data_IF_900514038601
#
_entry.id   IF_900514038601
#
_cell.length_a   1.000
_cell.length_b   1.000
_cell.length_c   1.000
_cell.angle_alpha   90.00
_cell.angle_beta   90.00
_cell.angle_gamma   90.00
#
_symmetry.space_group_name_H-M   'P 1'
#
loop_
_entity.id
_entity.type
_entity.pdbx_description
1 polymer ?
#
# COMPACT_ATOMS: atom_id res chain seq x y z
N UNK A 1 -44.30 -19.76 51.44
CA UNK A 1 -44.49 -19.59 49.44
C UNK A 1 -42.77 -18.50 49.68
N UNK A 2 -42.02 -19.38 49.48
CA UNK A 2 -40.51 -18.86 49.49
C UNK A 2 -39.80 -18.74 47.98
N UNK A 3 -40.16 -18.17 46.92
CA UNK A 3 -39.45 -18.33 45.27
C UNK A 3 -38.33 -16.86 45.31
N UNK A 4 -37.29 -16.76 46.03
CA UNK A 4 -35.81 -16.21 46.23
C UNK A 4 -35.49 -15.46 44.51
N UNK A 5 -35.61 -14.52 43.90
CA UNK A 5 -34.63 -13.93 42.67
C UNK A 5 -33.26 -14.46 42.81
N UNK A 6 -32.94 -15.61 41.57
CA UNK A 6 -31.82 -15.78 41.25
C UNK A 6 -31.27 -14.38 40.19
N UNK A 7 -30.23 -13.75 41.20
CA UNK A 7 -29.42 -12.70 40.99
C UNK A 7 -28.09 -13.69 39.86
N UNK A 8 -28.29 -13.72 38.71
CA UNK A 8 -26.93 -14.40 37.67
C UNK A 8 -25.58 -13.61 38.15
N UNK A 9 -24.56 -13.09 38.46
CA UNK A 9 -23.96 -12.52 38.43
C UNK A 9 -22.92 -12.94 37.26
N UNK A 10 -23.30 -12.64 36.10
CA UNK A 10 -22.61 -12.39 35.01
C UNK A 10 -21.14 -12.58 35.24
N UNK A 11 -20.00 -12.96 35.21
CA UNK A 11 -18.88 -12.43 34.87
C UNK A 11 -18.83 -12.18 33.46
N UNK A 12 -18.86 -10.77 33.02
CA UNK A 12 -18.64 -10.51 31.31
C UNK A 12 -17.26 -10.33 31.32
N UNK A 13 -16.62 -11.39 30.56
CA UNK A 13 -15.17 -11.57 30.30
C UNK A 13 -14.72 -10.52 29.62
N UNK A 14 -14.32 -9.48 29.98
CA UNK A 14 -13.68 -8.10 29.66
C UNK A 14 -12.64 -8.38 28.33
N UNK A 15 -13.01 -8.51 27.16
CA UNK A 15 -12.69 -9.00 26.01
C UNK A 15 -11.30 -8.51 25.62
N UNK A 16 -11.35 -6.34 26.39
CA UNK A 16 -9.56 -5.97 25.86
C UNK A 16 -8.65 -6.48 27.25
N UNK A 17 -8.95 -7.30 28.11
CA UNK A 17 -8.08 -7.71 29.09
C UNK A 17 -6.70 -8.02 28.51
N UNK A 18 -6.79 -8.32 27.26
CA UNK A 18 -5.71 -9.37 26.60
C UNK A 18 -5.05 -8.32 25.43
N UNK A 19 -5.35 -7.24 25.38
CA UNK A 19 -4.89 -6.36 24.01
C UNK A 19 -3.80 -5.57 24.47
N UNK A 20 -2.88 -5.21 23.70
CA UNK A 20 -1.92 -4.60 23.86
C UNK A 20 -1.96 -3.00 23.81
N UNK A 21 -1.04 -2.35 24.28
CA UNK A 21 -1.13 -0.85 24.31
C UNK A 21 -1.69 -0.16 23.06
N UNK A 22 -1.29 -0.98 21.63
CA UNK A 22 -1.68 -0.09 20.47
C UNK A 22 -3.01 -0.94 20.42
N UNK A 23 -3.43 -1.98 20.55
CA UNK A 23 -5.10 -2.14 20.49
C UNK A 23 -6.07 -1.57 21.21
N UNK A 24 -5.27 -1.83 22.56
CA UNK A 24 -5.98 -0.53 23.82
C UNK A 24 -6.17 1.03 23.04
N UNK A 25 -5.12 1.24 22.45
CA UNK A 25 -5.08 3.13 21.82
C UNK A 25 -6.20 2.92 20.58
N UNK A 26 -6.12 1.98 19.73
CA UNK A 26 -7.12 1.69 18.72
C UNK A 26 -8.98 1.61 19.03
N UNK A 27 -9.21 0.45 19.96
CA UNK A 27 -10.32 0.46 20.50
C UNK A 27 -11.00 1.90 21.62
N UNK A 28 -9.86 2.73 22.29
CA UNK A 28 -10.25 3.46 23.08
C UNK A 28 -10.84 4.92 21.84
N UNK A 29 -9.53 5.24 20.95
CA UNK A 29 -10.26 6.16 19.58
C UNK A 29 -11.31 6.13 18.90
N UNK A 30 -11.75 4.63 18.63
CA UNK A 30 -12.70 3.93 17.44
C UNK A 30 -13.99 4.29 19.09
N UNK A 31 -13.84 4.15 19.73
CA UNK A 31 -15.04 4.51 20.63
C UNK A 31 -15.77 5.80 20.89
N UNK A 32 -14.21 6.20 21.55
CA UNK A 32 -14.39 8.07 21.74
C UNK A 32 -14.84 8.66 20.28
N UNK A 33 -14.57 8.27 19.32
CA UNK A 33 -14.75 8.92 17.58
C UNK A 33 -16.48 8.55 17.23
N UNK A 34 -16.90 7.51 17.75
CA UNK A 34 -18.07 7.13 17.32
C UNK A 34 -19.00 7.35 18.29
N UNK A 35 -18.97 7.24 19.30
CA UNK A 35 -19.54 7.17 20.67
C UNK A 35 -19.45 8.55 21.84
N UNK A 36 -18.83 9.01 21.53
CA UNK A 36 -18.24 10.35 22.20
C UNK A 36 -17.37 9.41 23.75
N UNK A 37 -18.02 8.75 23.92
CA UNK A 37 -17.81 8.09 25.28
C UNK A 37 -17.28 6.67 25.55
N UNK A 38 -16.42 6.38 26.51
CA UNK A 38 -15.34 4.85 26.86
C UNK A 38 -16.25 4.13 27.81
N UNK A 39 -16.55 2.81 27.16
CA UNK A 39 -17.50 1.92 28.55
C UNK A 39 -16.41 1.35 29.66
N UNK A 40 -17.57 0.79 30.49
CA UNK A 40 -16.54 0.39 31.89
C UNK A 40 -15.65 -0.67 31.77
N UNK A 41 -15.93 -1.74 30.74
CA UNK A 41 -14.82 -2.55 30.62
C UNK A 41 -13.47 -1.90 29.93
N UNK A 42 -13.68 -1.42 28.71
CA UNK A 42 -12.38 -0.88 28.38
C UNK A 42 -11.56 0.52 29.03
N UNK A 43 -12.19 1.13 29.83
CA UNK A 43 -12.15 1.77 31.32
C UNK A 43 -11.26 1.29 32.03
N UNK A 44 -11.41 -0.30 32.49
CA UNK A 44 -11.10 -0.70 33.51
C UNK A 44 -9.55 -1.31 32.90
N UNK A 45 -9.79 -2.21 31.77
CA UNK A 45 -8.31 -2.55 31.12
C UNK A 45 -7.09 -1.72 30.81
N UNK A 46 -7.57 -0.67 30.27
CA UNK A 46 -6.81 0.51 30.10
C UNK A 46 -6.18 0.74 31.61
N UNK A 47 -6.95 1.04 32.62
CA UNK A 47 -6.60 1.78 34.04
C UNK A 47 -5.30 0.28 34.96
N UNK A 48 -5.82 -1.10 34.50
CA UNK A 48 -5.02 -2.46 34.76
C UNK A 48 -3.48 -2.09 34.05
N UNK A 49 -3.68 -1.94 33.32
CA UNK A 49 -2.14 -1.91 32.48
C UNK A 49 -1.61 -0.81 32.74
N UNK A 50 -2.27 0.90 32.53
CA UNK A 50 -1.40 1.62 32.37
C UNK A 50 -2.31 3.11 33.12
N UNK A 51 -1.93 4.33 33.59
CA UNK A 51 -2.41 5.18 33.91
C UNK A 51 -3.04 5.96 32.53
N UNK A 52 -4.55 5.85 33.43
CA UNK A 52 -5.38 5.93 32.41
C UNK A 52 -5.41 7.50 31.96
N UNK A 53 -5.28 8.53 32.78
CA UNK A 53 -5.06 9.87 32.71
C UNK A 53 -4.04 9.94 31.20
N UNK A 54 -2.73 9.74 31.21
CA UNK A 54 -1.68 9.48 30.62
C UNK A 54 -2.10 8.97 29.20
N UNK A 55 -2.51 7.84 29.47
CA UNK A 55 -2.90 6.73 28.23
C UNK A 55 -3.63 7.43 27.52
N UNK A 56 -4.92 8.70 27.80
CA UNK A 56 -6.05 9.28 27.04
C UNK A 56 -5.50 10.33 26.72
N UNK A 57 -4.22 11.08 27.78
CA UNK A 57 -3.49 12.45 27.19
C UNK A 57 -2.54 11.60 25.91
N UNK A 58 -1.80 10.83 25.52
CA UNK A 58 -1.05 9.55 24.55
C UNK A 58 -1.99 9.93 23.52
N UNK A 59 -3.18 9.15 23.24
CA UNK A 59 -4.12 8.32 22.61
C UNK A 59 -4.57 9.74 21.85
N UNK A 60 -4.99 10.67 22.30
CA UNK A 60 -5.62 12.36 21.83
C UNK A 60 -4.49 12.57 20.92
N UNK A 61 -2.94 12.83 21.76
CA UNK A 61 -2.08 13.36 20.99
C UNK A 61 -1.38 12.75 19.52
N UNK A 62 -1.35 11.26 19.83
CA UNK A 62 -1.36 10.31 18.63
C UNK A 62 -2.40 10.81 17.72
N UNK A 63 -3.74 10.65 17.89
CA UNK A 63 -4.60 11.07 16.87
C UNK A 63 -4.28 12.35 16.05
N UNK A 64 -4.67 13.39 16.84
CA UNK A 64 -3.47 14.73 16.28
C UNK A 64 -2.71 14.46 15.31
N UNK A 65 -1.61 13.87 16.11
CA UNK A 65 -0.34 14.15 15.29
C UNK A 65 -0.60 12.84 13.83
N UNK A 66 -1.32 11.80 13.92
CA UNK A 66 -1.67 11.24 12.58
C UNK A 66 -2.25 12.17 11.80
N UNK A 67 -3.84 13.10 12.27
CA UNK A 67 -3.97 14.07 11.45
C UNK A 67 -2.89 14.59 10.67
N UNK A 68 -2.26 15.51 11.35
CA UNK A 68 -1.21 16.44 10.98
C UNK A 68 0.05 15.78 10.01
N UNK A 69 0.15 14.75 10.17
CA UNK A 69 1.19 13.89 9.24
C UNK A 69 0.26 13.87 8.04
N UNK A 70 -1.41 13.47 8.33
CA UNK A 70 -2.18 13.36 6.82
C UNK A 70 -2.05 14.87 6.02
N UNK A 71 -2.17 15.73 6.50
CA UNK A 71 -2.11 17.22 6.43
C UNK A 71 -1.18 17.36 5.33
N UNK A 72 -0.06 17.24 6.18
CA UNK A 72 1.62 17.08 5.37
C UNK A 72 1.75 16.54 4.19
N UNK A 73 1.57 15.53 4.18
CA UNK A 73 1.78 14.74 3.14
C UNK A 73 0.76 14.71 1.97
N UNK A 74 -0.58 15.17 2.50
CA UNK A 74 -1.20 16.10 0.99
C UNK A 74 -1.06 17.19 0.75
N UNK A 75 -0.30 17.70 1.33
CA UNK A 75 0.63 19.30 0.89
C UNK A 75 1.88 18.78 0.08
N UNK A 76 2.45 17.80 0.39
CA UNK A 76 3.76 17.34 -0.45
C UNK A 76 3.13 16.94 -1.42
N UNK A 77 2.20 16.07 -1.43
CA UNK A 77 1.70 15.32 -2.73
C UNK A 77 0.92 16.76 -3.74
N UNK A 78 -0.01 17.42 -3.32
CA UNK A 78 0.01 18.67 -4.44
C UNK A 78 0.94 19.01 -5.33
N UNK A 79 1.66 19.75 -4.15
CA UNK A 79 3.21 20.05 -4.50
C UNK A 79 3.88 19.59 -5.94
N UNK A 80 4.04 18.29 -5.53
CA UNK A 80 4.73 17.18 -6.19
C UNK A 80 3.87 17.16 -7.42
N UNK A 81 2.78 16.93 -7.65
CA UNK A 81 1.31 17.09 -8.45
C UNK A 81 2.05 18.18 -9.27
N UNK A 82 1.98 19.66 -8.94
CA UNK A 82 2.27 21.01 -9.71
C UNK A 82 3.72 20.60 -10.18
N UNK A 83 4.65 20.06 -10.03
CA UNK A 83 6.17 19.88 -10.20
C UNK A 83 7.04 21.35 -9.72
N UNK A 84 6.83 21.32 -8.24
CA UNK A 84 7.83 22.39 -7.41
C UNK A 84 8.77 21.29 -6.66
N UNK A 85 9.43 22.14 -6.77
CA UNK A 85 10.97 21.71 -6.74
C UNK A 85 11.25 21.37 -4.75
N UNK A 86 11.87 20.48 -4.19
CA UNK A 86 12.16 20.06 -2.88
C UNK A 86 12.36 21.23 -2.07
N UNK A 87 13.15 22.10 -2.47
CA UNK A 87 13.38 23.54 -1.77
C UNK A 87 12.23 24.19 -0.94
N UNK A 88 11.72 24.76 -2.09
CA UNK A 88 10.08 25.14 -2.19
C UNK A 88 9.37 24.49 -1.39
N UNK A 89 9.32 23.08 -1.51
CA UNK A 89 8.05 22.62 -0.50
C UNK A 89 8.49 22.72 0.96
N UNK A 90 9.61 22.35 1.34
CA UNK A 90 10.46 22.41 2.45
C UNK A 90 9.96 23.55 3.40
N UNK A 91 10.05 25.30 2.75
CA UNK A 91 10.37 26.37 2.94
C UNK A 91 8.46 26.64 2.89
N UNK A 92 7.48 25.86 2.59
CA UNK A 92 6.47 25.94 2.47
C UNK A 92 5.40 25.55 3.57
N UNK A 93 6.04 24.25 4.21
CA UNK A 93 5.30 23.73 4.60
C UNK A 93 5.86 23.61 6.56
N UNK A 94 5.00 24.30 7.07
CA UNK A 94 5.66 24.08 8.64
C UNK A 94 4.55 22.70 9.19
N UNK A 95 4.80 22.68 10.96
CA UNK A 95 4.04 22.28 11.94
C UNK A 95 4.37 22.72 13.25
N UNK A 96 3.14 22.90 13.72
CA UNK A 96 3.71 23.47 15.17
C UNK A 96 3.85 21.92 16.12
N UNK A 97 3.48 20.69 15.40
CA UNK A 97 3.70 19.57 16.47
C UNK A 97 4.55 18.69 15.99
N UNK A 98 5.26 18.91 14.79
CA UNK A 98 6.58 18.46 14.62
C UNK A 98 7.67 19.37 14.24
N UNK A 99 8.77 18.88 15.01
CA UNK A 99 9.83 19.33 15.41
C UNK A 99 10.22 19.48 13.37
N UNK A 100 11.12 20.65 13.52
CA UNK A 100 11.77 20.90 11.97
C UNK A 100 12.45 19.78 11.85
N UNK A 101 13.42 19.52 12.26
CA UNK A 101 14.09 18.44 11.79
C UNK A 101 13.74 17.17 11.17
N UNK A 102 12.12 16.70 12.24
CA UNK A 102 11.70 15.79 11.69
C UNK A 102 10.94 16.04 10.82
N UNK A 103 10.15 17.08 10.96
CA UNK A 103 9.19 17.30 9.88
C UNK A 103 10.24 17.72 8.36
N UNK A 104 11.47 18.28 8.16
CA UNK A 104 12.09 17.72 7.03
C UNK A 104 12.46 16.47 6.91
N UNK A 105 12.95 15.32 7.36
CA UNK A 105 12.94 14.06 7.43
C UNK A 105 11.37 13.28 6.09
N UNK A 106 10.24 13.56 7.23
CA UNK A 106 8.65 13.58 7.02
C UNK A 106 8.72 13.45 5.49
N UNK A 107 8.96 15.42 5.50
CA UNK A 107 8.70 15.93 3.67
C UNK A 107 9.52 15.24 2.82
N UNK A 108 10.91 14.89 3.32
CA UNK A 108 12.08 14.21 1.88
C UNK A 108 11.67 13.48 1.78
N UNK A 109 11.32 12.39 2.71
CA UNK A 109 10.26 10.48 2.42
C UNK A 109 9.31 10.78 1.39
N UNK A 110 8.00 11.89 1.89
CA UNK A 110 6.91 11.66 1.35
C UNK A 110 7.52 12.53 -0.21
N UNK A 111 8.27 13.46 -0.46
CA UNK A 111 8.48 13.96 -1.58
C UNK A 111 8.94 12.67 -2.67
N UNK A 112 9.76 11.93 -1.80
CA UNK A 112 10.58 11.41 -3.64
C UNK A 112 9.75 10.07 -3.45
N UNK A 113 8.63 9.50 -2.54
CA UNK A 113 7.72 8.44 -2.98
C UNK A 113 7.12 8.99 -3.69
N UNK A 114 6.03 10.38 -3.43
CA UNK A 114 4.81 11.20 -4.61
C UNK A 114 5.88 11.26 -6.10
N UNK A 115 7.29 11.99 -6.20
CA UNK A 115 8.18 12.02 -7.11
C UNK A 115 8.17 10.45 -8.24
N UNK A 116 8.52 9.65 -7.14
CA UNK A 116 8.29 8.27 -8.14
C UNK A 116 7.14 7.83 -8.77
N UNK A 117 6.25 7.82 -8.21
CA UNK A 117 4.36 7.87 -8.33
C UNK A 117 4.81 8.22 -9.46
N UNK A 118 4.95 10.02 -9.62
CA UNK A 118 4.21 10.93 -10.82
C UNK A 118 5.26 10.64 -11.74
N UNK A 119 6.75 10.33 -11.96
CA UNK A 119 7.50 9.94 -13.04
C UNK A 119 7.16 8.87 -13.60
N UNK A 120 6.81 7.71 -12.67
CA UNK A 120 6.29 6.62 -13.43
C UNK A 120 4.88 6.43 -14.22
N UNK A 121 3.87 7.56 -13.76
CA UNK A 121 2.84 7.71 -14.11
C UNK A 121 3.04 8.67 -15.34
N UNK A 122 4.01 9.25 -15.67
CA UNK A 122 4.37 10.25 -16.75
C UNK A 122 4.25 9.33 -17.95
N UNK A 123 3.60 9.37 -19.22
CA UNK A 123 3.40 8.78 -20.19
C UNK A 123 4.21 10.05 -21.64
N UNK A 124 5.43 10.00 -21.86
CA UNK A 124 6.16 10.24 -22.71
C UNK A 124 6.30 9.09 -24.23
N UNK A 125 6.51 10.31 -25.26
CA UNK A 125 7.08 9.22 -26.51
C UNK A 125 8.51 8.09 -26.41
N UNK A 126 9.57 8.50 -25.12
CA UNK A 126 10.00 7.89 -25.27
C UNK A 126 9.74 6.68 -24.29
N UNK A 127 8.67 6.54 -23.44
CA UNK A 127 8.34 5.42 -22.68
C UNK A 127 7.64 4.87 -23.45
N UNK A 128 7.21 5.02 -24.61
CA UNK A 128 6.51 4.53 -25.72
C UNK A 128 7.21 3.96 -26.65
N UNK A 129 8.12 4.16 -26.65
CA UNK A 129 9.16 3.83 -27.82
C UNK A 129 10.18 2.48 -27.07
N UNK A 130 10.14 2.83 -25.72
CA UNK A 130 10.97 1.66 -24.93
C UNK A 130 9.95 0.73 -24.96
N UNK A 131 8.46 0.96 -24.83
CA UNK A 131 7.88 -0.24 -24.32
C UNK A 131 7.70 -0.84 -25.68
N UNK A 132 7.69 -0.23 -26.39
CA UNK A 132 7.36 -1.02 -27.94
C UNK A 132 8.56 -2.07 -28.36
N UNK A 133 9.77 -1.60 -27.93
CA UNK A 133 11.04 -2.22 -28.10
C UNK A 133 10.73 -3.21 -26.98
N UNK A 134 10.60 -2.68 -25.99
CA UNK A 134 10.47 -4.23 -25.03
C UNK A 134 9.40 -5.24 -25.21
N UNK A 135 7.92 -4.90 -25.90
CA UNK A 135 7.25 -5.52 -26.20
C UNK A 135 7.59 -6.99 -27.35
N UNK A 136 8.16 -6.32 -27.97
CA UNK A 136 8.87 -7.21 -29.17
C UNK A 136 9.76 -8.35 -28.31
N UNK A 137 10.91 -7.95 -27.29
CA UNK A 137 11.99 -8.61 -26.96
C UNK A 137 11.17 -9.42 -26.12
N UNK A 138 10.13 -9.18 -25.40
CA UNK A 138 9.29 -10.02 -24.51
C UNK A 138 8.60 -11.39 -25.12
N UNK A 139 8.22 -10.81 -26.34
CA UNK A 139 7.19 -11.70 -27.13
C UNK A 139 8.06 -12.60 -27.83
N UNK A 140 9.49 -12.74 -28.26
CA UNK A 140 10.23 -13.30 -28.64
C UNK A 140 10.55 -14.31 -27.29
N UNK A 141 10.86 -13.73 -25.91
CA UNK A 141 11.57 -14.54 -24.95
C UNK A 141 10.51 -15.33 -24.70
N UNK A 142 9.03 -14.98 -24.13
CA UNK A 142 7.90 -15.53 -23.90
C UNK A 142 8.00 -16.64 -24.82
N UNK A 143 7.58 -16.57 -25.94
CA UNK A 143 7.75 -17.67 -27.04
C UNK A 143 8.60 -18.66 -26.67
N UNK A 144 9.71 -18.42 -26.69
CA UNK A 144 10.82 -19.22 -26.19
C UNK A 144 10.87 -20.08 -24.97
N UNK A 145 9.83 -19.53 -24.43
CA UNK A 145 9.71 -19.79 -22.81
C UNK A 145 8.68 -20.88 -23.22
N UNK A 146 7.36 -20.75 -23.52
CA UNK A 146 6.77 -21.45 -23.80
C UNK A 146 6.90 -23.14 -24.74
N UNK A 147 7.42 -22.31 -25.91
CA UNK A 147 7.99 -23.31 -26.80
C UNK A 147 8.90 -24.74 -25.82
N UNK A 148 9.90 -24.54 -25.31
CA UNK A 148 10.31 -24.90 -24.63
C UNK A 148 9.66 -25.99 -23.34
N UNK A 149 8.60 -25.31 -22.60
CA UNK A 149 8.03 -26.27 -21.79
C UNK A 149 7.13 -26.89 -22.90
N UNK A 150 6.75 -26.82 -23.44
CA UNK A 150 5.24 -27.48 -24.55
C UNK A 150 6.10 -28.49 -25.39
N UNK A 151 7.47 -28.26 -25.65
CA UNK A 151 8.20 -29.53 -26.85
C UNK A 151 8.39 -30.53 -25.33
N UNK A 152 9.15 -29.92 -23.95
CA UNK A 152 9.25 -30.97 -23.17
C UNK A 152 8.44 -31.40 -22.36
N UNK A 153 7.18 -31.14 -22.13
CA UNK A 153 5.77 -32.19 -21.45
C UNK A 153 4.87 -32.48 -21.99
N UNK A 154 4.88 -32.16 -23.99
CA UNK A 154 4.13 -32.29 -24.67
C UNK A 154 2.27 -31.85 -24.80
N UNK A 155 2.41 -31.19 -23.70
CA UNK A 155 1.09 -30.73 -22.78
C UNK A 155 1.03 -29.01 -22.72
N UNK A 156 -0.12 -27.97 -23.03
CA UNK A 156 -0.26 -26.86 -22.88
C UNK A 156 -0.78 -26.65 -21.59
N UNK A 157 -0.75 -26.00 -20.50
CA UNK A 157 -1.54 -25.56 -19.52
C UNK A 157 -1.95 -24.00 -19.47
N UNK A 158 -2.88 -23.31 -19.02
CA UNK A 158 -3.28 -22.00 -19.06
C UNK A 158 -2.44 -21.80 -17.22
N UNK A 159 -2.08 -22.35 -16.65
CA UNK A 159 -1.17 -22.01 -15.43
C UNK A 159 0.25 -21.43 -15.75
N UNK A 160 0.51 -21.77 -17.42
CA UNK A 160 2.11 -21.45 -17.87
C UNK A 160 1.86 -20.27 -18.17
N UNK A 161 0.56 -19.19 -18.46
CA UNK A 161 0.77 -17.78 -18.67
C UNK A 161 1.25 -17.07 -17.46
N UNK A 162 1.12 -17.77 -16.22
CA UNK A 162 1.16 -16.78 -15.14
C UNK A 162 3.26 -16.62 -14.86
N UNK A 163 3.82 -17.66 -15.23
CA UNK A 163 5.30 -17.38 -15.02
C UNK A 163 5.89 -16.87 -16.62
N UNK A 164 4.91 -16.95 -18.13
CA UNK A 164 5.15 -16.17 -19.20
C UNK A 164 5.01 -14.54 -18.98
N UNK A 165 4.20 -13.94 -18.12
CA UNK A 165 2.99 -13.05 -17.60
C UNK A 165 4.58 -12.48 -17.11
N UNK A 166 4.93 -12.98 -15.70
CA UNK A 166 6.34 -12.61 -15.15
C UNK A 166 7.24 -11.96 -15.87
N UNK A 167 8.06 -13.34 -16.78
CA UNK A 167 8.79 -13.15 -17.40
C UNK A 167 8.77 -11.93 -18.28
N UNK A 168 7.64 -11.98 -18.92
CA UNK A 168 7.79 -10.41 -19.89
C UNK A 168 7.39 -9.27 -19.40
N UNK A 169 6.82 -8.95 -18.06
CA UNK A 169 6.42 -7.73 -17.03
C UNK A 169 8.92 -7.68 -16.63
N UNK A 170 9.29 -8.70 -16.37
CA UNK A 170 10.86 -8.22 -16.44
C UNK A 170 11.55 -7.94 -17.39
N UNK A 171 11.25 -8.45 -18.50
CA UNK A 171 11.73 -7.57 -19.85
C UNK A 171 11.65 -6.19 -19.90
N UNK A 172 10.12 -6.32 -20.07
CA UNK A 172 10.03 -4.79 -20.19
C UNK A 172 10.47 -3.69 -19.12
N UNK A 173 10.42 -4.24 -17.98
CA UNK A 173 10.86 -4.11 -17.17
C UNK A 173 12.18 -3.04 -16.81
N UNK A 174 13.02 -4.37 -17.78
CA UNK A 174 14.32 -3.73 -17.59
C UNK A 174 14.87 -3.02 -18.68
N UNK A 175 13.81 -2.88 -19.54
CA UNK A 175 14.04 -1.72 -20.74
C UNK A 175 13.76 -0.47 -20.36
N UNK A 176 12.65 -0.13 -19.99
CA UNK A 176 11.33 0.82 -19.65
C UNK A 176 11.94 1.45 -18.39
N UNK A 177 12.24 0.57 -17.30
CA UNK A 177 12.65 1.34 -16.18
C UNK A 177 11.62 1.52 -15.36
N UNK A 178 9.89 1.31 -15.53
CA UNK A 178 8.58 1.47 -15.17
C UNK A 178 8.00 0.53 -15.17
N UNK A 179 7.29 0.58 -13.38
CA UNK A 179 6.66 -0.51 -13.36
C UNK A 179 5.22 -1.10 -13.93
N UNK A 180 4.65 -1.83 -13.59
CA UNK A 180 3.46 -1.91 -14.51
C UNK A 180 2.33 -1.23 -14.02
N UNK A 181 2.11 0.07 -13.07
CA UNK A 181 1.04 0.28 -12.70
C UNK A 181 1.58 1.87 -14.08
N UNK A 182 2.47 1.74 -14.83
CA UNK A 182 2.59 2.73 -15.79
C UNK A 182 1.54 1.87 -16.79
N UNK A 183 0.55 2.87 -17.41
CA UNK A 183 -0.58 2.35 -18.52
C UNK A 183 0.29 1.44 -20.06
N UNK A 184 0.70 2.15 -20.58
CA UNK A 184 1.72 1.49 -21.42
C UNK A 184 2.59 0.37 -21.02
N UNK A 185 3.18 0.44 -20.24
CA UNK A 185 4.41 -1.11 -19.96
C UNK A 185 2.90 -2.29 -19.38
N UNK A 186 2.23 -1.70 -18.81
CA UNK A 186 0.42 -2.95 -18.68
C UNK A 186 0.11 -3.46 -19.94
N UNK A 187 -0.04 -2.33 -20.78
CA UNK A 187 -0.15 -2.93 -22.20
C UNK A 187 0.72 -3.22 -23.19
N UNK A 188 1.48 -2.99 -22.75
CA UNK A 188 2.88 -4.02 -23.39
C UNK A 188 3.34 -5.06 -22.92
N UNK A 189 2.99 -5.51 -21.98
CA UNK A 189 3.11 -6.92 -20.76
C UNK A 189 1.73 -7.78 -21.67
N UNK A 190 0.60 -7.45 -21.15
CA UNK A 190 -0.59 -7.80 -21.81
C UNK A 190 -0.52 -8.09 -23.44
N UNK A 191 -0.01 -7.27 -23.94
CA UNK A 191 0.02 -7.77 -25.53
C UNK A 191 0.85 -8.62 -26.28
N UNK A 192 2.40 -8.35 -25.08
CA UNK A 192 3.53 -9.52 -25.55
C UNK A 192 3.25 -10.88 -24.74
N UNK A 193 1.57 -10.81 -23.76
CA UNK A 193 1.94 -12.67 -23.25
C UNK A 193 1.22 -12.85 -24.37
N UNK A 194 -0.53 -12.30 -25.13
CA UNK A 194 -1.15 -12.89 -25.64
C UNK A 194 0.07 -13.25 -27.02
N UNK A 195 0.65 -12.22 -27.43
CA UNK A 195 1.54 -12.71 -29.07
C UNK A 195 2.24 -13.80 -28.92
N UNK A 196 2.71 -14.10 -27.21
CA UNK A 196 4.18 -15.07 -27.23
C UNK A 196 2.82 -16.42 -26.99
N UNK A 197 1.68 -16.52 -26.32
CA UNK A 197 0.82 -17.46 -26.59
C UNK A 197 0.01 -18.01 -27.95
N UNK A 198 -0.44 -16.89 -28.53
CA UNK A 198 -1.00 -17.36 -29.63
C UNK A 198 0.30 -17.87 -30.86
N UNK A 199 1.55 -17.17 -30.64
CA UNK A 199 2.98 -17.67 -31.51
C UNK A 199 3.31 -18.91 -31.26
N UNK A 200 3.27 -19.47 -29.92
CA UNK A 200 3.75 -20.69 -29.68
C UNK A 200 2.79 -21.93 -30.23
N UNK A 201 1.77 -21.54 -30.31
CA UNK A 201 0.50 -22.46 -30.67
C UNK A 201 1.10 -22.43 -32.46
N UNK A 202 0.81 -21.85 -33.21
CA UNK A 202 0.73 -21.42 -34.98
C UNK A 202 2.38 -21.97 -35.00
N UNK A 203 3.30 -22.13 -34.15
CA UNK A 203 4.89 -22.77 -34.61
C UNK A 203 4.75 -24.19 -33.45
N UNK A 204 3.71 -24.57 -33.33
CA UNK A 204 3.57 -25.82 -32.74
C UNK A 204 2.86 -27.26 -33.92
N UNK A 205 1.98 -26.33 -34.89
CA UNK A 205 1.73 -27.22 -36.14
C UNK A 205 2.71 -27.20 -37.49
#
# INVERSE_FOLDING_TARGET
MSGAFLYGDGIMKNIYRNYNEEDLHAAYLHMTDHTGKVNDELRKAISQQFNYDEFVKAAEYRKILVKEKGRISFEVHKKVQKGEKIDTILESISSEMIEGSDLKVFILDKFDQFSKVKENDQIDGKIILKSFLGFIVASVTGLLFLKAVMTSTGEFSFFLLVPVYIINYLVIYGITGRTRDNFVVFMAVLISVIISTIFSFAFLG
#
